data_IF_389393596646
#
_entry.id   IF_389393596646
#
_cell.length_a   1.000
_cell.length_b   1.000
_cell.length_c   1.000
_cell.angle_alpha   90.00
_cell.angle_beta   90.00
_cell.angle_gamma   90.00
#
_symmetry.space_group_name_H-M   'P 1'
#
loop_
_entity.id
_entity.type
_entity.pdbx_description
1 polymer ?
#
# COMPACT_ATOMS: atom_id res chain seq x y z
N UNK A 1 32.75 15.13 -10.01
CA UNK A 1 32.54 16.69 -9.74
C UNK A 1 31.91 16.88 -8.47
N UNK A 2 32.36 17.06 -7.20
CA UNK A 2 31.49 17.39 -6.33
C UNK A 2 30.97 18.67 -6.33
N UNK A 3 30.21 18.96 -6.60
CA UNK A 3 29.16 20.79 -6.89
C UNK A 3 29.01 20.99 -4.81
N UNK A 4 30.37 21.70 -4.43
CA UNK A 4 30.11 22.57 -3.70
C UNK A 4 28.64 23.25 -3.48
N UNK A 5 27.68 22.78 -3.23
CA UNK A 5 26.50 23.23 -3.34
C UNK A 5 26.51 23.79 -1.78
N UNK A 6 26.34 25.10 -1.36
CA UNK A 6 26.31 26.00 -0.56
C UNK A 6 24.93 25.83 0.56
N UNK A 7 24.93 25.43 1.76
CA UNK A 7 23.25 24.84 2.76
C UNK A 7 22.61 26.18 2.19
N UNK A 8 23.20 27.29 1.69
CA UNK A 8 22.09 28.48 2.46
C UNK A 8 21.97 28.56 0.94
N UNK A 9 22.46 28.05 0.28
CA UNK A 9 21.67 28.59 -1.10
C UNK A 9 20.33 28.13 -1.43
N UNK A 10 19.53 28.52 -2.39
CA UNK A 10 18.30 28.57 -2.92
C UNK A 10 17.90 27.11 -3.41
N UNK A 11 17.20 26.14 -2.45
CA UNK A 11 17.06 24.77 -3.28
C UNK A 11 16.18 24.58 -4.27
N UNK A 12 16.97 23.73 -5.49
CA UNK A 12 16.44 23.65 -6.55
C UNK A 12 16.32 21.60 -6.32
N UNK A 13 15.03 21.41 -6.87
CA UNK A 13 14.98 19.54 -6.99
C UNK A 13 15.64 19.03 -7.28
N UNK A 14 16.48 19.34 -8.64
CA UNK A 14 17.34 18.07 -8.79
C UNK A 14 18.69 18.41 -7.94
N UNK A 15 18.90 20.08 -7.50
CA UNK A 15 20.44 19.89 -6.56
C UNK A 15 20.22 19.17 -5.23
N UNK A 16 18.95 18.78 -4.33
CA UNK A 16 18.60 18.77 -3.18
C UNK A 16 18.57 17.13 -4.02
N UNK A 17 17.35 16.50 -5.03
CA UNK A 17 17.75 15.27 -5.38
C UNK A 17 19.12 14.50 -5.36
N UNK A 18 20.15 15.15 -6.16
CA UNK A 18 21.43 14.91 -5.70
C UNK A 18 22.16 14.63 -4.38
N UNK A 19 21.95 15.84 -3.47
CA UNK A 19 22.59 15.80 -2.30
C UNK A 19 21.96 14.97 -1.31
N UNK A 20 20.45 14.53 -1.31
CA UNK A 20 20.06 13.66 -0.75
C UNK A 20 19.97 11.78 -1.60
N UNK A 21 20.56 12.23 -2.44
CA UNK A 21 20.65 10.64 -2.95
C UNK A 21 19.45 9.82 -3.58
N UNK A 22 18.68 10.82 -3.98
CA UNK A 22 17.36 10.84 -4.46
C UNK A 22 16.75 10.77 -5.89
N UNK A 23 15.50 10.47 -6.34
CA UNK A 23 15.44 10.72 -7.83
C UNK A 23 14.54 12.38 -7.56
N UNK A 24 15.38 12.68 -8.48
CA UNK A 24 14.37 14.40 -8.74
C UNK A 24 12.63 14.01 -8.60
N UNK A 25 12.32 13.36 -9.48
CA UNK A 25 10.65 13.03 -8.97
C UNK A 25 10.06 12.82 -7.62
N UNK A 26 11.33 12.28 -6.83
CA UNK A 26 10.52 12.57 -5.61
C UNK A 26 10.81 13.32 -4.68
N UNK A 27 11.66 14.23 -5.24
CA UNK A 27 11.40 15.37 -4.86
C UNK A 27 10.59 16.67 -5.04
N UNK A 28 9.84 16.53 -6.35
CA UNK A 28 9.15 16.93 -6.84
C UNK A 28 7.94 16.41 -6.11
N UNK A 29 7.47 15.44 -6.15
CA UNK A 29 6.28 14.92 -4.76
C UNK A 29 6.45 15.63 -3.65
N UNK A 30 7.77 15.68 -3.21
CA UNK A 30 7.47 16.33 -2.03
C UNK A 30 7.21 17.50 -1.64
N UNK A 31 7.65 18.66 -2.94
CA UNK A 31 6.86 19.71 -2.88
C UNK A 31 5.67 20.26 -3.28
N UNK A 32 5.52 19.20 -4.05
CA UNK A 32 3.94 19.22 -4.19
C UNK A 32 3.14 18.81 -3.58
N UNK A 33 3.62 18.15 -2.45
CA UNK A 33 2.81 17.46 -1.13
C UNK A 33 2.68 18.58 -0.04
N UNK A 34 3.71 19.81 -0.42
CA UNK A 34 3.93 20.87 0.80
C UNK A 34 4.95 20.59 1.95
N UNK A 35 5.61 19.48 1.73
CA UNK A 35 6.37 18.59 3.01
C UNK A 35 8.01 19.97 2.70
N UNK A 36 7.68 20.37 1.39
CA UNK A 36 9.50 20.82 1.00
C UNK A 36 9.35 22.18 0.70
N UNK A 37 9.23 23.26 1.60
CA UNK A 37 8.77 24.30 1.40
C UNK A 37 9.18 25.47 -0.06
N UNK A 38 8.39 25.80 -1.08
CA UNK A 38 9.40 26.86 -2.01
C UNK A 38 9.68 27.99 -1.64
N UNK A 39 10.91 28.29 -2.43
CA UNK A 39 11.62 29.18 -2.20
C UNK A 39 12.92 29.06 -0.96
N UNK A 40 12.79 28.15 -0.40
CA UNK A 40 13.88 27.91 1.00
C UNK A 40 15.11 27.29 0.51
N UNK A 41 16.05 27.35 1.18
CA UNK A 41 17.44 27.34 1.19
C UNK A 41 17.63 25.87 1.56
N UNK A 42 18.79 25.23 0.97
CA UNK A 42 19.22 23.40 1.29
C UNK A 42 19.21 22.94 2.49
N UNK A 43 19.42 24.42 3.08
CA UNK A 43 19.01 24.08 5.08
C UNK A 43 18.01 23.27 5.64
N UNK A 44 17.14 24.58 5.19
CA UNK A 44 15.59 24.26 5.27
C UNK A 44 14.97 23.03 4.44
N UNK A 45 15.06 22.66 3.87
CA UNK A 45 14.72 21.19 2.97
C UNK A 45 15.24 19.87 3.84
N UNK A 46 16.75 20.12 4.03
CA UNK A 46 17.03 19.27 4.74
C UNK A 46 16.65 19.28 6.07
N UNK A 47 16.29 19.80 6.51
CA UNK A 47 15.76 19.92 8.20
C UNK A 47 14.01 19.37 8.00
N UNK A 48 13.59 19.66 6.93
CA UNK A 48 11.99 19.13 7.01
C UNK A 48 11.93 17.83 6.38
N UNK A 49 12.89 17.42 5.41
CA UNK A 49 12.99 15.79 5.00
C UNK A 49 13.30 15.02 6.12
N UNK A 50 14.46 15.54 7.00
CA UNK A 50 15.25 14.62 8.18
C UNK A 50 13.67 14.73 8.93
N UNK A 51 13.03 15.54 9.68
CA UNK A 51 11.74 15.79 10.14
C UNK A 51 11.00 14.62 9.76
N UNK A 52 10.64 14.66 8.52
CA UNK A 52 9.69 13.89 7.77
C UNK A 52 10.26 12.34 7.90
N UNK A 53 11.35 12.22 7.62
CA UNK A 53 11.54 10.54 8.12
C UNK A 53 12.41 10.32 9.08
N UNK A 54 11.61 10.95 10.40
CA UNK A 54 11.71 10.75 11.68
C UNK A 54 10.25 10.01 12.08
N UNK A 55 9.27 10.97 11.58
CA UNK A 55 8.14 10.61 11.34
C UNK A 55 7.71 9.43 11.29
N UNK A 56 8.13 9.33 9.74
CA UNK A 56 7.87 8.15 8.74
C UNK A 56 8.09 6.89 10.27
N UNK A 57 9.79 7.27 10.08
CA UNK A 57 10.75 5.97 10.98
C UNK A 57 9.43 5.90 12.37
N UNK A 58 8.88 6.88 12.98
CA UNK A 58 8.47 6.84 14.57
C UNK A 58 6.59 5.98 13.84
N UNK A 59 6.81 6.26 12.79
CA UNK A 59 5.24 6.23 12.20
C UNK A 59 5.14 4.70 11.52
N UNK A 60 6.61 4.22 11.57
CA UNK A 60 6.67 2.88 11.19
C UNK A 60 5.57 1.88 11.98
N UNK A 61 4.65 2.27 12.97
CA UNK A 61 3.48 1.97 13.30
C UNK A 61 2.32 1.94 13.15
N UNK A 62 2.33 3.40 12.18
CA UNK A 62 1.50 3.24 10.64
C UNK A 62 1.06 2.37 9.85
N UNK A 63 1.75 1.98 9.33
CA UNK A 63 1.77 0.55 8.90
C UNK A 63 0.95 -0.26 9.08
N UNK A 64 0.10 -0.24 10.51
CA UNK A 64 -0.99 -1.12 10.92
C UNK A 64 -1.99 -1.07 9.48
N UNK A 65 -2.48 0.42 8.64
CA UNK A 65 -3.63 0.34 7.98
C UNK A 65 -3.31 0.05 6.54
N UNK A 66 -2.07 -0.54 6.48
CA UNK A 66 -1.40 -1.00 5.12
C UNK A 66 -1.77 -2.67 5.77
N UNK A 67 -1.10 -3.08 6.66
CA UNK A 67 -1.51 -4.23 7.16
C UNK A 67 -2.64 -4.94 6.84
N UNK A 68 -3.85 -3.70 7.63
CA UNK A 68 -5.06 -4.00 7.92
C UNK A 68 -5.88 -4.44 6.55
N UNK A 69 -5.29 -3.53 5.53
CA UNK A 69 -5.64 -3.75 3.79
C UNK A 69 -5.04 -4.73 3.53
N UNK A 70 -4.28 -4.95 3.44
CA UNK A 70 -3.39 -6.09 3.24
C UNK A 70 -4.04 -7.32 3.37
N UNK A 71 -4.45 -7.50 4.94
CA UNK A 71 -4.79 -8.42 5.75
C UNK A 71 -6.66 -8.44 4.67
N UNK A 72 -7.03 -7.98 4.53
CA UNK A 72 -8.80 -7.16 4.30
C UNK A 72 -8.36 -7.68 2.78
N UNK A 73 -7.68 -7.76 2.15
CA UNK A 73 -7.60 -8.06 0.66
C UNK A 73 -7.42 -9.62 0.40
N UNK A 74 -6.39 -10.05 1.17
CA UNK A 74 -6.13 -11.80 1.63
C UNK A 74 -7.16 -12.67 1.76
N UNK A 75 -8.45 -12.02 2.72
CA UNK A 75 -9.85 -12.95 3.24
C UNK A 75 -10.61 -12.26 2.38
N UNK A 76 -10.75 -11.35 0.96
CA UNK A 76 -11.52 -10.87 0.37
C UNK A 76 -10.77 -11.84 -1.31
N UNK A 77 -9.37 -12.40 -1.37
CA UNK A 77 -8.90 -13.27 -2.29
C UNK A 77 -9.20 -14.74 -1.74
N UNK A 78 -9.42 -14.92 -0.20
CA UNK A 78 -9.74 -16.19 -0.16
C UNK A 78 -11.23 -16.89 -0.51
N UNK A 79 -12.06 -16.07 0.30
CA UNK A 79 -13.74 -15.94 -0.30
C UNK A 79 -13.93 -16.16 -1.54
N UNK A 80 -13.21 -15.29 -2.28
CA UNK A 80 -13.33 -15.27 -3.92
C UNK A 80 -13.58 -16.50 -4.35
N UNK A 81 -11.73 -17.55 -4.05
CA UNK A 81 -11.60 -18.80 -4.31
C UNK A 81 -12.48 -19.98 -3.80
N UNK A 82 -13.18 -19.88 -2.70
CA UNK A 82 -13.99 -20.77 -1.86
C UNK A 82 -15.38 -20.68 -2.86
N UNK A 83 -15.83 -19.54 -2.91
CA UNK A 83 -17.02 -19.68 -4.16
C UNK A 83 -16.50 -20.36 -5.55
N UNK A 84 -15.63 -20.00 -5.88
CA UNK A 84 -15.06 -20.69 -7.70
C UNK A 84 -15.61 -22.10 -7.25
N UNK A 85 -13.99 -22.38 -6.02
CA UNK A 85 -14.19 -23.84 -5.83
C UNK A 85 -15.92 -24.36 -6.00
N UNK A 86 -17.05 -23.71 -4.69
CA UNK A 86 -17.97 -24.17 -4.63
C UNK A 86 -18.81 -24.45 -6.12
N UNK A 87 -18.83 -23.29 -6.89
CA UNK A 87 -19.39 -23.35 -8.03
C UNK A 87 -18.90 -24.80 -9.11
N UNK A 88 -17.68 -24.62 -9.15
CA UNK A 88 -16.79 -26.12 -9.94
C UNK A 88 -17.25 -27.67 -9.13
N UNK A 89 -17.43 -27.71 -7.54
CA UNK A 89 -17.92 -28.71 -7.45
C UNK A 89 -19.68 -28.76 -7.81
N UNK A 90 -20.48 -27.48 -8.22
CA UNK A 90 -21.45 -28.05 -8.88
C UNK A 90 -21.45 -28.11 -10.29
N UNK A 91 -21.18 -27.86 -10.94
CA UNK A 91 -21.04 -28.57 -12.52
C UNK A 91 -20.88 -29.52 -12.25
N UNK A 92 -19.62 -29.85 -11.70
CA UNK A 92 -19.50 -31.59 -11.72
C UNK A 92 -20.38 -32.12 -11.09
N UNK A 93 -21.51 -31.50 -10.34
CA UNK A 93 -22.19 -32.66 -9.53
C UNK A 93 -22.06 -33.45 -8.54
N UNK A 94 -21.16 -33.04 -7.41
CA UNK A 94 -20.17 -33.40 -6.87
C UNK A 94 -20.75 -33.08 -5.24
N UNK A 95 -21.39 -31.88 -5.51
CA UNK A 95 -22.45 -31.54 -4.35
C UNK A 95 -24.05 -31.23 -4.55
N UNK A 96 -25.11 -32.15 -3.70
CA UNK A 96 -26.40 -32.62 -3.86
C UNK A 96 -27.23 -31.27 -2.67
N UNK A 97 -27.63 -30.63 -3.23
CA UNK A 97 -28.47 -29.70 -2.02
C UNK A 97 -29.42 -30.51 -1.20
N UNK A 98 -29.52 -29.88 0.08
CA UNK A 98 -29.99 -30.65 1.29
C UNK A 98 -31.40 -30.75 0.96
N UNK A 99 -31.94 -30.13 0.73
CA UNK A 99 -33.39 -30.20 0.54
C UNK A 99 -33.78 -31.40 -0.68
N UNK A 100 -33.10 -32.16 -1.87
CA UNK A 100 -32.63 -33.09 -3.02
C UNK A 100 -32.88 -34.52 -1.94
N UNK A 101 -31.98 -34.16 -1.03
CA UNK A 101 -31.18 -35.06 -0.26
C UNK A 101 -32.29 -35.74 0.97
N UNK A 102 -33.11 -34.37 1.12
CA UNK A 102 -34.09 -34.88 2.23
C UNK A 102 -35.43 -35.47 1.80
N UNK A 103 -35.89 -34.97 0.50
CA UNK A 103 -36.89 -35.73 -0.17
C UNK A 103 -36.33 -37.42 -0.62
N UNK A 104 -35.33 -37.47 -1.11
CA UNK A 104 -34.71 -38.75 -1.33
C UNK A 104 -34.84 -39.68 0.08
N UNK A 105 -34.56 -39.12 0.91
CA UNK A 105 -34.67 -39.83 2.14
C UNK A 105 -35.74 -40.13 2.81
N UNK A 106 -37.01 -39.53 2.70
CA UNK A 106 -38.63 -39.37 2.87
C UNK A 106 -38.79 -40.51 1.64
N UNK A 107 -38.42 -40.89 1.00
CA UNK A 107 -38.98 -41.54 -0.23
C UNK A 107 -38.64 -42.82 -0.21
N UNK A 108 -37.46 -43.01 0.40
CA UNK A 108 -36.38 -44.34 0.55
C UNK A 108 -36.89 -45.08 2.06
N UNK A 109 -37.97 -44.26 2.59
CA UNK A 109 -38.45 -44.74 4.12
C UNK A 109 -39.74 -45.30 3.98
N UNK A 110 -40.54 -44.76 2.91
CA UNK A 110 -41.67 -45.53 2.20
C UNK A 110 -41.66 -46.98 1.52
#
# INVERSE_FOLDING_TARGET
MADNQSLNDQATQSGFARLVGTSQPAIAKHVQAGVLPQGSTYSVWLQAYCERLRTEAAGRQANDARNQKDLADADKARMSAEKIRRELYREDQLIVDVESVRKAMVEWST
#
